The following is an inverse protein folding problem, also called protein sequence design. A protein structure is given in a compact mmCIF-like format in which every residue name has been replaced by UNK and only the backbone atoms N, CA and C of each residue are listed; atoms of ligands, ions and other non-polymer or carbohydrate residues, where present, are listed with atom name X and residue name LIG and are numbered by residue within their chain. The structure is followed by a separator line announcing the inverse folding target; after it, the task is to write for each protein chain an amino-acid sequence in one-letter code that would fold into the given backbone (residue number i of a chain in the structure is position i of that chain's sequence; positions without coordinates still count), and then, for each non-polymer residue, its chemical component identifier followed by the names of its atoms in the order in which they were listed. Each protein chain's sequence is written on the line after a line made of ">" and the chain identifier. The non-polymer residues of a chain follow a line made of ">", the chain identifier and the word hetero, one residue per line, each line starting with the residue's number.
data_IF_464278129988
#
_entry.id   IF_464278129988
#
_cell.length_a   1.000
_cell.length_b   1.000
_cell.length_c   1.000
_cell.angle_alpha   90.00
_cell.angle_beta   90.00
_cell.angle_gamma   90.00
#
_symmetry.space_group_name_H-M   'P 1'
#
loop_
_entity.id
_entity.type
_entity.pdbx_description
1 polymer ?
#
# COMPACT_ATOMS: atom_id res chain seq x y z
N UNK A 1 33.54 11.07 -27.98
CA UNK A 1 34.10 11.54 -26.45
C UNK A 1 32.95 12.54 -26.21
N UNK A 2 31.72 12.71 -25.67
CA UNK A 2 31.06 13.35 -25.15
C UNK A 2 31.16 13.29 -23.44
N UNK A 3 31.75 14.30 -23.21
CA UNK A 3 32.11 14.68 -21.83
C UNK A 3 30.73 15.76 -21.69
N UNK A 4 29.64 15.17 -21.59
CA UNK A 4 28.62 16.44 -21.27
C UNK A 4 27.49 15.76 -20.40
N UNK A 5 28.01 15.51 -18.68
CA UNK A 5 27.62 15.35 -17.87
C UNK A 5 27.37 15.79 -16.38
N UNK A 6 28.00 16.78 -16.22
CA UNK A 6 28.84 17.66 -15.37
C UNK A 6 28.34 18.81 -15.03
N UNK A 7 27.70 19.44 -16.43
CA UNK A 7 27.62 21.32 -16.67
C UNK A 7 26.16 21.73 -16.28
N UNK A 8 25.84 20.41 -17.47
CA UNK A 8 24.09 21.00 -17.71
C UNK A 8 23.36 21.27 -16.20
N UNK A 9 23.45 20.63 -15.09
CA UNK A 9 23.24 20.66 -14.04
C UNK A 9 23.66 21.69 -13.27
N UNK A 10 24.21 22.81 -13.31
CA UNK A 10 24.27 23.90 -13.20
C UNK A 10 24.02 25.20 -13.54
N UNK A 11 23.25 25.37 -14.70
CA UNK A 11 23.08 26.55 -15.66
C UNK A 11 21.97 26.76 -15.21
N UNK A 12 20.49 25.93 -14.51
CA UNK A 12 19.71 26.13 -14.40
C UNK A 12 18.86 27.27 -13.02
N UNK A 13 20.28 27.66 -12.10
CA UNK A 13 20.18 28.79 -11.62
C UNK A 13 20.12 30.12 -12.46
N UNK A 14 18.97 30.69 -12.81
CA UNK A 14 18.51 31.61 -12.55
C UNK A 14 19.03 32.75 -11.88
N UNK A 15 20.14 33.18 -11.83
CA UNK A 15 20.67 35.00 -11.42
C UNK A 15 19.48 35.38 -11.62
N UNK A 16 18.36 35.66 -9.90
CA UNK A 16 17.12 36.98 -10.05
C UNK A 16 18.74 38.25 -9.85
N UNK A 17 18.61 38.75 -10.60
CA UNK A 17 19.27 40.01 -10.82
C UNK A 17 19.29 40.67 -9.81
N UNK A 18 20.27 40.88 -8.79
CA UNK A 18 20.82 42.11 -8.10
C UNK A 18 20.39 43.24 -8.48
N UNK A 19 19.23 43.87 -7.65
CA UNK A 19 18.94 45.53 -8.14
C UNK A 19 19.69 46.35 -7.15
N UNK A 20 20.46 47.60 -7.10
CA UNK A 20 20.98 48.28 -6.53
C UNK A 20 20.06 48.87 -5.66
N UNK A 21 20.85 49.24 -4.32
CA UNK A 21 19.70 49.66 -3.17
C UNK A 21 19.87 51.19 -3.77
N UNK A 22 18.49 51.59 -3.56
CA UNK A 22 18.10 53.14 -3.91
C UNK A 22 17.28 53.74 -3.10
N UNK A 23 17.48 54.46 -2.36
CA UNK A 23 16.25 55.79 -1.26
C UNK A 23 15.11 55.60 -1.32
N UNK A 24 14.54 55.21 -0.25
CA UNK A 24 13.04 55.78 0.15
C UNK A 24 12.16 56.61 -0.37
N UNK A 25 10.70 55.66 -0.68
CA UNK A 25 9.74 56.68 -0.22
C UNK A 25 8.55 55.72 -0.25
N UNK A 26 8.10 56.01 1.25
CA UNK A 26 6.74 55.15 1.68
C UNK A 26 5.37 55.50 0.87
N UNK A 27 5.27 54.34 -0.12
CA UNK A 27 3.96 54.79 -0.45
C UNK A 27 2.90 53.51 -0.55
N UNK A 28 2.32 53.06 -0.09
CA UNK A 28 1.16 52.10 0.24
C UNK A 28 0.58 50.99 -1.23
N UNK A 29 1.95 50.11 -1.50
CA UNK A 29 1.73 49.42 -2.93
C UNK A 29 0.58 48.49 -2.62
N UNK A 30 -0.32 48.47 -2.78
CA UNK A 30 -1.41 46.97 -2.48
C UNK A 30 -0.63 45.77 -3.45
N UNK A 31 -0.48 44.57 -1.76
CA UNK A 31 0.28 43.55 -2.39
C UNK A 31 -0.68 43.05 -3.29
N UNK A 32 0.13 43.34 -4.84
CA UNK A 32 -0.23 42.35 -5.83
C UNK A 32 -0.14 41.16 -5.42
N UNK A 33 -0.85 39.83 -6.13
CA UNK A 33 -0.91 38.85 -5.87
C UNK A 33 0.22 38.01 -6.88
N UNK A 34 1.63 37.92 -6.01
CA UNK A 34 2.62 36.97 -6.89
C UNK A 34 2.13 36.51 -8.09
N UNK A 35 2.60 36.82 -9.24
CA UNK A 35 1.57 35.58 -10.35
C UNK A 35 2.43 34.17 -9.95
N UNK A 36 1.54 33.30 -9.96
CA UNK A 36 2.32 32.08 -9.69
C UNK A 36 2.75 31.83 -10.75
N UNK A 37 3.92 31.63 -10.68
CA UNK A 37 5.49 31.43 -10.81
C UNK A 37 4.94 29.68 -11.51
N UNK A 38 4.31 29.59 -12.56
CA UNK A 38 4.18 28.09 -13.13
C UNK A 38 5.32 27.85 -13.55
N UNK A 39 5.91 27.22 -11.88
CA UNK A 39 6.66 25.97 -12.04
C UNK A 39 7.15 24.75 -12.98
N UNK A 40 7.56 24.98 -14.45
CA UNK A 40 7.34 24.45 -15.50
C UNK A 40 8.48 23.52 -14.54
N UNK A 41 7.59 21.98 -14.64
CA UNK A 41 8.61 21.07 -14.14
C UNK A 41 9.25 20.88 -15.38
N UNK A 42 10.43 20.65 -14.81
CA UNK A 42 11.03 19.95 -16.06
C UNK A 42 10.97 18.39 -15.78
N UNK A 43 10.48 18.08 -17.12
CA UNK A 43 10.56 16.59 -16.96
C UNK A 43 11.78 16.18 -17.25
N UNK A 44 12.44 15.28 -16.02
CA UNK A 44 13.94 14.72 -16.18
C UNK A 44 14.11 14.39 -17.34
N UNK A 45 14.81 14.34 -18.59
CA UNK A 45 14.85 13.74 -19.71
C UNK A 45 16.24 12.79 -19.63
N UNK A 46 17.42 12.36 -18.64
CA UNK A 46 18.54 11.72 -18.47
C UNK A 46 18.29 10.54 -17.99
N UNK A 47 19.14 10.06 -18.10
CA UNK A 47 19.83 8.47 -17.54
C UNK A 47 19.22 8.59 -15.85
N UNK A 48 19.39 9.49 -15.01
CA UNK A 48 18.89 9.64 -13.70
C UNK A 48 17.15 9.84 -13.62
N UNK A 49 16.83 9.99 -14.68
CA UNK A 49 15.37 10.66 -14.59
C UNK A 49 14.35 9.96 -13.92
N UNK A 50 14.36 8.42 -13.99
CA UNK A 50 13.61 7.42 -13.03
C UNK A 50 13.58 7.32 -11.87
N UNK A 51 14.94 7.65 -11.01
CA UNK A 51 14.86 7.65 -9.92
C UNK A 51 14.66 9.09 -8.97
N UNK A 52 14.88 9.96 -9.91
CA UNK A 52 14.28 11.61 -9.68
C UNK A 52 13.02 11.95 -9.64
N UNK A 53 12.42 10.90 -10.84
CA UNK A 53 10.97 10.79 -10.47
C UNK A 53 10.43 10.19 -9.08
N UNK A 54 11.31 9.30 -8.97
CA UNK A 54 10.73 8.70 -7.85
C UNK A 54 10.84 9.25 -6.44
N UNK A 55 11.93 10.33 -6.48
CA UNK A 55 11.97 10.96 -5.21
C UNK A 55 11.12 11.89 -5.48
N UNK A 56 10.28 12.53 -6.05
CA UNK A 56 9.75 13.77 -6.56
C UNK A 56 8.49 13.18 -6.31
N UNK A 57 7.45 12.35 -6.70
CA UNK A 57 6.78 11.50 -5.82
C UNK A 57 6.67 11.62 -4.77
N UNK A 58 7.26 11.09 -4.00
CA UNK A 58 7.67 10.70 -2.73
C UNK A 58 7.74 11.91 -1.99
N UNK A 59 8.06 13.02 -2.48
CA UNK A 59 7.83 14.82 -1.46
C UNK A 59 6.69 14.87 -1.82
N UNK A 60 6.11 15.08 -3.30
CA UNK A 60 4.49 15.91 -3.74
C UNK A 60 3.51 14.90 -2.74
N UNK A 61 3.97 13.46 -2.40
CA UNK A 61 2.84 12.69 -1.91
C UNK A 61 2.98 12.75 -0.80
N UNK A 62 3.87 13.18 0.27
CA UNK A 62 4.16 13.48 1.67
C UNK A 62 3.21 15.23 2.03
N UNK A 63 2.71 15.55 0.63
CA UNK A 63 2.49 17.20 1.28
C UNK A 63 1.04 17.23 0.77
N UNK A 64 0.50 15.94 0.82
CA UNK A 64 -0.86 15.68 0.57
C UNK A 64 -2.01 15.67 1.70
N UNK A 65 -2.43 16.46 1.99
CA UNK A 65 -3.06 16.64 3.58
C UNK A 65 -3.86 15.40 3.55
N UNK A 66 -4.55 14.64 3.25
CA UNK A 66 -5.18 12.96 3.19
C UNK A 66 -3.88 12.14 3.29
N UNK A 67 -2.69 12.25 2.76
CA UNK A 67 -1.56 11.50 2.68
C UNK A 67 -0.56 11.42 4.42
N UNK A 68 -0.72 12.59 5.03
CA UNK A 68 -0.17 13.23 5.93
C UNK A 68 -0.79 12.73 6.98
N UNK A 69 -2.20 13.39 7.31
CA UNK A 69 -2.86 12.57 7.96
C UNK A 69 -3.20 10.92 8.07
N UNK A 70 -3.16 10.12 7.37
CA UNK A 70 -2.88 9.10 7.31
C UNK A 70 -1.34 8.28 7.62
N UNK A 71 -0.75 8.92 7.45
CA UNK A 71 0.65 8.57 8.17
C UNK A 71 0.33 8.86 10.00
N UNK A 72 0.53 10.29 9.84
CA UNK A 72 -0.26 10.50 10.86
C UNK A 72 -0.92 9.66 12.29
N UNK A 73 -1.54 9.41 11.87
CA UNK A 73 -2.76 7.91 12.25
C UNK A 73 -1.83 6.72 12.56
N UNK A 74 -0.93 6.79 11.67
CA UNK A 74 -0.27 5.27 11.65
C UNK A 74 0.60 5.48 12.77
N UNK A 75 1.61 6.47 12.88
CA UNK A 75 2.43 7.00 13.91
C UNK A 75 1.76 7.05 15.30
N UNK A 76 0.80 7.60 15.54
CA UNK A 76 -0.19 7.56 16.82
C UNK A 76 -0.80 6.26 16.95
N UNK A 77 -0.44 4.84 16.62
CA UNK A 77 -0.16 4.00 16.77
C UNK A 77 -2.33 3.08 16.76
N UNK A 78 -3.38 4.12 16.08
CA UNK A 78 -3.75 3.92 15.82
C UNK A 78 -4.58 2.67 14.54
N UNK A 79 -3.89 2.68 13.44
CA UNK A 79 -4.05 1.71 12.51
C UNK A 79 -3.45 0.35 13.24
N UNK A 80 -2.22 0.58 13.78
CA UNK A 80 -1.44 -0.74 14.24
C UNK A 80 -2.26 -1.15 15.06
N UNK A 81 -3.05 -0.64 15.99
CA UNK A 81 -3.65 -1.28 17.49
C UNK A 81 -4.96 -2.04 17.23
N UNK A 82 -5.34 -1.58 15.92
CA UNK A 82 -6.57 -2.34 15.19
C UNK A 82 -6.06 -3.01 13.84
N UNK A 83 -5.00 -3.11 13.53
CA UNK A 83 -4.80 -4.09 12.72
C UNK A 83 -4.20 -5.44 12.96
N UNK A 84 -4.92 -6.56 12.96
CA UNK A 84 -4.54 -8.14 13.48
C UNK A 84 -3.65 -8.38 13.29
N UNK A 85 -2.44 -7.81 11.97
CA UNK A 85 -1.28 -8.43 11.79
C UNK A 85 -0.21 -7.38 12.58
N UNK A 86 -0.22 -6.66 13.18
CA UNK A 86 0.26 -5.37 13.57
C UNK A 86 1.66 -4.71 12.59
N UNK A 87 1.01 -4.91 11.91
CA UNK A 87 1.83 -4.06 10.42
C UNK A 87 2.79 -5.16 10.09
N UNK A 88 2.85 -6.33 10.18
CA UNK A 88 3.34 -7.16 9.34
C UNK A 88 2.61 -7.55 8.11
N UNK A 89 3.14 -8.21 7.11
CA UNK A 89 2.38 -7.83 5.56
C UNK A 89 1.85 -9.46 5.53
N UNK A 90 2.19 -10.82 6.43
CA UNK A 90 1.64 -11.53 6.59
C UNK A 90 1.88 -12.35 7.84
N UNK A 91 1.14 -13.11 8.12
CA UNK A 91 1.24 -14.29 10.03
C UNK A 91 0.96 -15.21 9.63
N UNK A 92 1.10 -15.94 10.61
CA UNK A 92 0.57 -17.44 10.73
C UNK A 92 -0.24 -17.36 11.69
N UNK A 93 -1.16 -18.51 11.82
CA UNK A 93 -1.99 -18.41 11.85
C UNK A 93 -3.16 -19.96 12.01
N UNK A 94 -4.05 -20.78 13.35
CA UNK A 94 -4.03 -22.12 13.17
C UNK A 94 -5.80 -21.58 13.00
N UNK A 95 -6.25 -22.59 12.10
CA UNK A 95 -7.44 -22.35 11.24
C UNK A 95 -8.41 -23.37 12.68
N UNK A 96 -9.70 -21.99 13.10
CA UNK A 96 -10.27 -22.92 14.04
C UNK A 96 -11.87 -23.92 13.28
N UNK A 97 -12.10 -23.17 12.33
CA UNK A 97 -13.71 -23.42 11.73
C UNK A 97 -13.26 -23.09 10.32
N UNK A 98 -14.01 -23.63 9.31
CA UNK A 98 -14.49 -23.82 7.90
C UNK A 98 -15.89 -22.66 7.85
N UNK A 99 -16.14 -21.78 7.08
CA UNK A 99 -17.07 -20.58 6.96
C UNK A 99 -17.65 -20.16 5.55
N UNK A 100 -18.50 -20.13 5.44
CA UNK A 100 -19.21 -19.69 4.11
C UNK A 100 -20.00 -17.86 4.20
N UNK A 101 -19.24 -17.49 3.16
CA UNK A 101 -19.82 -16.17 3.20
C UNK A 101 -20.42 -15.86 2.47
N UNK A 102 -21.72 -14.85 2.47
CA UNK A 102 -22.67 -14.32 1.40
C UNK A 102 -22.10 -13.44 0.65
N UNK A 103 -22.10 -13.21 -0.92
CA UNK A 103 -21.79 -12.19 -1.45
C UNK A 103 -22.76 -11.13 -1.67
N UNK A 104 -22.24 -9.99 -1.49
CA UNK A 104 -22.59 -8.63 -1.63
C UNK A 104 -23.61 -8.72 -2.96
N UNK A 105 -24.87 -7.93 -2.62
CA UNK A 105 -25.28 -7.33 -4.06
C UNK A 105 -24.42 -6.52 -5.15
N UNK A 106 -24.72 -6.87 -6.14
CA UNK A 106 -25.91 -7.87 -7.13
C UNK A 106 -25.17 -9.07 -6.81
N UNK A 107 -24.11 -9.48 -6.78
CA UNK A 107 -23.85 -10.98 -6.64
C UNK A 107 -24.52 -11.68 -5.69
N UNK A 108 -25.12 -12.64 -5.44
CA UNK A 108 -25.52 -13.95 -5.27
C UNK A 108 -24.51 -15.27 -4.65
N UNK A 109 -24.19 -15.76 -3.95
CA UNK A 109 -23.36 -17.31 -3.87
C UNK A 109 -22.69 -17.11 -2.72
N UNK A 110 -22.14 -18.41 -2.11
CA UNK A 110 -21.35 -18.17 -0.75
C UNK A 110 -19.40 -18.62 -1.18
N UNK A 111 -18.79 -17.51 -0.84
CA UNK A 111 -17.52 -17.48 -0.63
C UNK A 111 -16.86 -18.35 0.35
N UNK A 112 -15.76 -19.37 0.12
CA UNK A 112 -15.16 -20.07 1.43
C UNK A 112 -14.70 -19.18 1.77
N UNK A 113 -14.42 -18.99 3.49
CA UNK A 113 -13.62 -18.80 3.79
C UNK A 113 -13.59 -19.36 5.44
N UNK A 114 -12.26 -18.77 5.97
CA UNK A 114 -11.38 -19.49 7.45
C UNK A 114 -11.57 -19.14 8.43
N UNK A 115 -12.11 -19.04 9.43
CA UNK A 115 -11.76 -18.36 10.77
C UNK A 115 -10.51 -19.30 11.57
N UNK A 116 -9.67 -18.15 11.69
CA UNK A 116 -7.95 -18.41 11.78
C UNK A 116 -7.85 -17.14 13.52
N UNK A 117 -7.01 -18.30 14.06
CA UNK A 117 -6.22 -17.47 15.22
C UNK A 117 -5.63 -17.16 15.41
N UNK A 118 -4.47 -16.17 15.29
CA UNK A 118 -3.02 -15.85 14.45
C UNK A 118 -2.58 -16.35 16.15
N UNK A 119 -1.34 -16.53 16.05
CA UNK A 119 0.05 -17.62 17.26
C UNK A 119 0.31 -16.28 17.30
N UNK A 120 0.95 -15.02 16.48
CA UNK A 120 1.37 -14.03 17.41
C UNK A 120 1.07 -13.06 18.35
N UNK A 121 -0.10 -13.12 17.79
CA UNK A 121 -1.55 -12.21 18.52
C UNK A 121 -2.52 -12.17 19.26
N UNK A 122 -2.94 -13.59 19.07
CA UNK A 122 -4.10 -14.44 19.97
C UNK A 122 -5.05 -14.18 19.00
N UNK A 123 -5.10 -13.13 18.30
CA UNK A 123 -6.39 -12.43 17.23
C UNK A 123 -7.28 -13.17 16.40
N UNK A 124 -8.68 -13.21 16.61
CA UNK A 124 -9.42 -13.85 15.30
C UNK A 124 -9.76 -13.54 14.59
N UNK A 125 -9.52 -13.77 13.25
CA UNK A 125 -9.74 -13.11 11.78
C UNK A 125 -10.13 -14.08 10.88
N UNK A 126 -10.77 -13.52 9.96
CA UNK A 126 -11.29 -14.69 8.72
C UNK A 126 -10.77 -13.98 7.73
N UNK A 127 -10.21 -15.15 7.10
CA UNK A 127 -9.50 -15.30 5.84
C UNK A 127 -10.23 -15.97 4.47
N UNK A 128 -10.45 -15.52 3.75
CA UNK A 128 -10.61 -16.23 2.51
C UNK A 128 -10.01 -17.28 1.58
N UNK A 129 -10.28 -18.47 1.25
CA UNK A 129 -9.52 -19.19 0.51
C UNK A 129 -9.99 -19.08 -0.83
N UNK A 130 -8.55 -18.64 -1.46
CA UNK A 130 -9.09 -18.35 -3.29
C UNK A 130 -8.38 -19.55 -3.80
N UNK A 131 -9.18 -19.87 -4.78
CA UNK A 131 -9.58 -20.93 -6.17
C UNK A 131 -10.55 -21.94 -5.83
N UNK A 132 -10.60 -22.40 -6.57
CA UNK A 132 -11.78 -23.46 -6.87
C UNK A 132 -11.36 -24.73 -6.10
N UNK A 133 -12.24 -25.33 -5.32
CA UNK A 133 -12.33 -26.18 -3.99
C UNK A 133 -10.95 -26.15 -3.21
N UNK A 134 -10.57 -24.62 -2.93
CA UNK A 134 -9.00 -25.01 -2.00
C UNK A 134 -9.79 -25.22 -0.33
N UNK A 135 -10.79 -24.73 0.21
CA UNK A 135 -11.42 -25.39 1.35
C UNK A 135 -11.41 -26.39 1.57
N UNK A 136 -11.21 -27.84 0.56
CA UNK A 136 -11.47 -28.95 0.58
C UNK A 136 -9.32 -29.26 0.97
N UNK A 137 -8.72 -28.67 0.97
CA UNK A 137 -6.75 -28.50 1.23
C UNK A 137 -6.78 -27.76 2.70
N UNK A 138 -7.94 -27.32 3.37
CA UNK A 138 -7.73 -26.47 4.45
C UNK A 138 -8.88 -27.30 5.81
N UNK A 139 -7.84 -28.07 6.86
CA UNK A 139 -8.51 -28.56 7.88
C UNK A 139 -8.77 -27.90 8.95
N UNK A 140 -9.21 -28.09 9.68
CA UNK A 140 -9.33 -27.41 11.11
C UNK A 140 -7.78 -28.00 12.07
N UNK A 141 -7.27 -27.05 12.48
CA UNK A 141 -6.40 -26.92 12.99
C UNK A 141 -4.36 -27.15 12.69
N UNK A 142 -5.07 -26.88 11.39
CA UNK A 142 -3.82 -26.70 10.41
C UNK A 142 -3.12 -25.38 10.42
N UNK A 143 -2.10 -24.95 10.66
CA UNK A 143 -1.40 -23.73 10.35
C UNK A 143 -1.19 -23.34 8.98
N UNK A 144 -2.20 -22.04 9.18
CA UNK A 144 -1.93 -21.51 7.98
C UNK A 144 -1.25 -20.01 7.49
N UNK A 145 -1.00 -19.88 6.29
CA UNK A 145 -0.43 -18.42 6.30
C UNK A 145 -1.24 -17.31 5.53
N UNK A 146 -1.45 -16.16 6.43
CA UNK A 146 -2.24 -15.45 5.67
C UNK A 146 -1.96 -14.13 5.57
N UNK A 147 -2.04 -13.16 4.37
CA UNK A 147 -2.18 -11.65 3.94
C UNK A 147 -2.99 -11.07 3.60
N UNK A 148 -2.69 -10.11 3.32
CA UNK A 148 -3.70 -9.25 3.06
C UNK A 148 -4.22 -9.16 2.00
N UNK A 149 -5.84 -9.29 1.54
CA UNK A 149 -6.14 -9.77 0.13
C UNK A 149 -6.40 -8.77 -0.89
N UNK A 150 -5.88 -7.52 -0.78
CA UNK A 150 -5.54 -6.47 -1.69
C UNK A 150 -6.70 -5.34 -1.90
N UNK A 151 -8.06 -5.43 -1.24
CA UNK A 151 -8.74 -4.43 -1.75
C UNK A 151 -8.43 -3.05 -1.36
N UNK A 152 -9.43 -2.26 -1.98
CA UNK A 152 -9.24 -0.31 -1.97
C UNK A 152 -9.15 0.01 -0.23
N UNK A 153 -8.01 0.67 0.13
CA UNK A 153 -7.38 1.15 1.00
C UNK A 153 -7.13 0.23 1.92
N UNK A 154 -6.72 -1.23 1.78
CA UNK A 154 -6.67 -2.43 2.39
C UNK A 154 -7.85 -2.76 3.33
N UNK A 155 -9.03 -2.43 2.63
CA UNK A 155 -10.53 -3.53 2.97
C UNK A 155 -10.61 -4.41 2.04
N UNK A 156 -11.93 -4.82 2.17
CA UNK A 156 -12.25 -6.41 1.52
C UNK A 156 -12.39 -6.15 -0.03
N UNK A 157 -12.45 -7.14 -0.69
CA UNK A 157 -11.92 -7.10 -2.62
C UNK A 157 -13.72 -7.69 -2.87
N UNK A 158 -14.14 -6.95 -4.15
CA UNK A 158 -14.75 -7.43 -4.95
C UNK A 158 -16.53 -7.50 -4.21
N UNK A 159 -16.43 -8.24 -3.97
CA UNK A 159 -18.06 -8.98 -3.40
C UNK A 159 -18.12 -9.27 -2.17
N UNK A 160 -17.04 -9.37 -1.55
CA UNK A 160 -16.52 -10.15 -0.34
C UNK A 160 -16.87 -8.81 1.06
N UNK A 161 -17.89 -9.72 1.80
CA UNK A 161 -17.96 -8.45 2.92
C UNK A 161 -16.98 -8.93 4.10
N UNK A 162 -16.58 -7.82 4.02
CA UNK A 162 -15.99 -7.08 5.05
C UNK A 162 -14.56 -8.44 5.55
N UNK A 163 -14.39 -9.44 4.27
CA UNK A 163 -13.19 -10.15 4.46
C UNK A 163 -11.67 -8.89 4.31
N UNK A 164 -10.87 -9.10 4.74
CA UNK A 164 -9.63 -8.26 4.63
C UNK A 164 -8.47 -8.85 3.99
N UNK A 165 -8.51 -10.68 4.46
CA UNK A 165 -7.28 -11.30 4.46
C UNK A 165 -7.32 -12.97 3.75
N UNK A 166 -6.59 -13.47 3.03
CA UNK A 166 -6.67 -14.51 2.45
C UNK A 166 -5.87 -15.33 2.69
N UNK A 167 -5.88 -16.79 2.79
CA UNK A 167 -4.99 -17.87 2.80
C UNK A 167 -3.56 -17.87 1.59
N UNK A 168 -2.62 -17.98 1.84
CA UNK A 168 -1.32 -18.05 1.14
C UNK A 168 -1.24 -19.30 1.22
N UNK A 169 -0.56 -20.19 2.35
CA UNK A 169 -0.25 -21.56 2.84
C UNK A 169 -0.57 -22.26 3.64
N UNK A 170 -1.13 -23.25 3.49
CA UNK A 170 -1.48 -24.24 4.91
C UNK A 170 -0.47 -25.55 4.79
N UNK A 171 0.05 -25.81 6.08
CA UNK A 171 1.36 -26.55 6.71
C UNK A 171 2.79 -26.23 6.05
N UNK A 172 2.78 -24.92 5.51
CA UNK A 172 4.39 -25.22 4.87
C UNK A 172 3.95 -24.70 3.08
N UNK A 173 2.74 -25.16 2.61
CA UNK A 173 2.95 -25.70 1.44
C UNK A 173 1.67 -24.13 0.91
N UNK A 174 2.13 -24.01 -0.90
CA UNK A 174 1.18 -22.95 -1.48
C UNK A 174 -0.02 -23.66 -1.23
N UNK A 175 -0.79 -22.90 -1.07
CA UNK A 175 -2.61 -23.15 -1.70
C UNK A 175 -2.78 -23.10 -3.06
N UNK A 176 -2.28 -22.70 -3.50
CA UNK A 176 -2.50 -22.20 -5.36
C UNK A 176 -1.50 -23.26 -6.06
N UNK A 177 -0.90 -23.96 -5.44
CA UNK A 177 0.10 -25.22 -5.77
C UNK A 177 -0.52 -26.58 -5.51
N UNK A 178 -1.20 -26.57 -4.50
CA UNK A 178 -1.94 -27.78 -3.78
C UNK A 178 -3.58 -27.16 -4.74
N UNK A 179 -4.11 -26.58 -4.74
CA UNK A 179 -5.46 -26.04 -5.90
C UNK A 179 -4.74 -26.68 -7.94
N UNK A 180 -3.85 -26.26 -7.84
CA UNK A 180 -3.40 -27.24 -8.90
C UNK A 180 -3.04 -28.23 -9.51
N UNK A 181 -3.10 -29.19 -8.20
CA UNK A 181 -2.35 -30.36 -8.53
C UNK A 181 -0.91 -30.82 -8.47
N UNK A 182 -0.16 -29.35 -8.42
CA UNK A 182 1.32 -29.46 -8.39
C UNK A 182 2.02 -30.30 -6.89
N UNK A 183 1.01 -30.23 -6.12
CA UNK A 183 2.14 -30.34 -4.56
C UNK A 183 0.30 -30.78 -3.90
N UNK A 184 0.99 -32.10 -3.54
CA UNK A 184 0.25 -32.71 -2.22
C UNK A 184 0.02 -31.91 -0.95
N UNK A 185 -1.07 -31.90 -0.08
CA UNK A 185 -1.10 -31.70 1.44
C UNK A 185 -0.08 -32.27 2.09
N UNK A 186 0.78 -31.37 2.92
CA UNK A 186 1.85 -32.57 3.97
C UNK A 186 0.81 -32.98 4.74
N UNK A 187 1.19 -33.91 5.28
CA UNK A 187 0.45 -34.44 6.88
C UNK A 187 1.57 -33.57 7.65
N UNK A 188 0.43 -33.68 8.90
CA UNK A 188 0.94 -32.66 9.88
C UNK A 188 1.46 -33.61 10.83
#
# INVERSE_FOLDING_TARGET
>A
LCLVGSEMCIRDRVICGFAPLGLLQHSLIPRASRPACLEVRHLGQGLFSGPKMKGDRKKFRWKERKFKQRQDKRKAGGVLKHDPLMGSTQAKGIVVEKVGIEAKQPNSGIRKAVKISLIRTGNKLTAFAPGDGAISFIDEHDEVMVEGIGGRMGRSYGDLPGVRFKVIKVNGVSLDEMVRGRKEKPVR
#
